data_IF_689172248895
#
_entry.id   IF_689172248895
#
_cell.length_a   1.000
_cell.length_b   1.000
_cell.length_c   1.000
_cell.angle_alpha   90.00
_cell.angle_beta   90.00
_cell.angle_gamma   90.00
#
_symmetry.space_group_name_H-M   'P 1'
#
loop_
_entity.id
_entity.type
_entity.pdbx_description
1 polymer ?
#
# COMPACT_ATOMS: atom_id res chain seq x y z
N UNK A 1 -38.59 8.12 30.07
CA UNK A 1 -38.38 8.17 31.47
C UNK A 1 -37.68 7.19 31.75
N UNK A 2 -36.68 6.43 32.24
CA UNK A 2 -35.62 5.42 32.25
C UNK A 2 -35.07 4.82 31.08
N UNK A 3 -33.55 4.79 31.30
CA UNK A 3 -32.33 4.78 32.05
C UNK A 3 -31.82 4.44 31.32
N UNK A 4 -30.18 5.30 31.16
CA UNK A 4 -29.08 5.21 30.37
C UNK A 4 -27.77 4.70 31.37
N UNK A 5 -27.32 3.57 31.44
CA UNK A 5 -26.17 2.88 31.66
C UNK A 5 -25.14 2.82 30.74
N UNK A 6 -23.98 3.51 30.87
CA UNK A 6 -22.84 3.59 32.19
C UNK A 6 -21.85 3.24 31.50
N UNK A 7 -20.70 2.97 30.52
CA UNK A 7 -18.96 3.42 31.29
C UNK A 7 -18.30 2.30 31.45
N UNK A 8 -17.69 1.82 30.20
CA UNK A 8 -16.15 1.17 30.87
C UNK A 8 -15.23 1.84 30.18
N UNK A 9 -14.31 3.03 30.50
CA UNK A 9 -12.98 3.35 29.57
C UNK A 9 -12.02 2.26 30.48
N UNK A 10 -11.31 1.82 29.12
CA UNK A 10 -9.84 0.84 29.56
C UNK A 10 -9.08 1.73 29.37
N UNK A 11 -8.28 1.98 30.34
CA UNK A 11 -6.68 2.72 30.33
C UNK A 11 -5.47 1.34 30.26
N UNK A 12 -4.77 1.45 29.52
CA UNK A 12 -3.61 0.76 29.32
C UNK A 12 -2.67 1.37 29.86
N UNK A 13 -2.32 0.94 30.73
CA UNK A 13 -0.69 0.94 31.03
C UNK A 13 0.18 0.79 30.95
N UNK A 14 1.30 1.90 30.03
CA UNK A 14 2.41 1.70 29.51
C UNK A 14 3.82 1.15 30.50
N UNK A 15 4.23 -0.21 30.39
CA UNK A 15 5.08 -0.89 30.98
C UNK A 15 6.98 -0.26 30.43
N UNK A 16 7.49 0.83 31.40
CA UNK A 16 8.50 1.26 30.81
C UNK A 16 9.52 0.87 31.36
N UNK A 17 10.72 0.01 30.21
CA UNK A 17 11.89 -0.93 30.45
C UNK A 17 13.19 0.02 30.98
N UNK A 18 13.48 0.50 31.54
CA UNK A 18 15.04 0.84 31.61
C UNK A 18 15.85 -0.13 31.48
N UNK A 19 16.96 -0.46 30.47
CA UNK A 19 17.72 -1.34 30.22
C UNK A 19 19.14 -0.48 30.50
N UNK A 20 19.51 -0.78 31.80
CA UNK A 20 20.94 -0.02 32.70
C UNK A 20 22.35 -0.34 32.05
N UNK A 21 23.04 0.20 31.39
CA UNK A 21 24.70 0.11 31.83
C UNK A 21 25.41 -1.17 31.55
N UNK A 22 26.67 -0.70 30.69
CA UNK A 22 28.12 -1.22 31.07
C UNK A 22 28.82 -0.28 30.06
N UNK A 23 29.59 0.48 30.97
CA UNK A 23 30.65 1.28 31.28
C UNK A 23 32.13 0.11 30.77
N UNK A 24 33.06 -0.34 29.71
CA UNK A 24 34.27 -1.01 30.01
C UNK A 24 34.90 0.00 30.11
N UNK A 25 35.75 0.32 31.19
CA UNK A 25 37.14 0.40 31.58
C UNK A 25 37.78 -0.36 31.03
N UNK A 26 38.65 0.18 29.99
CA UNK A 26 39.77 -0.71 29.82
C UNK A 26 41.05 -0.24 29.67
N UNK A 27 42.17 -0.80 30.94
CA UNK A 27 42.77 -0.63 32.33
C UNK A 27 44.26 -0.31 31.10
N UNK A 28 44.94 0.45 31.08
CA UNK A 28 46.60 0.84 30.73
C UNK A 28 47.63 -0.39 30.94
N UNK A 29 47.84 -0.64 29.84
CA UNK A 29 49.40 -1.82 30.45
C UNK A 29 50.46 -0.52 30.05
N UNK A 30 51.17 -0.97 30.68
CA UNK A 30 52.56 0.39 30.65
C UNK A 30 53.25 -0.84 30.67
N UNK A 31 53.97 -1.20 29.60
CA UNK A 31 55.32 -2.19 29.72
C UNK A 31 56.87 -1.03 28.82
N UNK A 32 57.17 -1.37 30.46
CA UNK A 32 58.65 -0.21 30.27
C UNK A 32 59.36 -1.98 29.87
N UNK A 33 60.30 -1.14 28.35
CA UNK A 33 61.26 -2.07 27.85
C UNK A 33 62.68 -1.60 28.08
N UNK A 34 63.57 -1.77 28.54
CA UNK A 34 65.09 -1.26 28.62
C UNK A 34 65.90 -1.57 27.59
N UNK A 35 66.37 -0.37 27.14
CA UNK A 35 67.93 -0.64 26.37
C UNK A 35 67.98 -2.17 25.95
N UNK A 36 68.47 -2.26 24.90
CA UNK A 36 69.33 -2.98 24.40
C UNK A 36 68.97 -3.60 22.29
N UNK A 37 69.26 -3.08 21.58
CA UNK A 37 69.36 -3.16 20.15
C UNK A 37 69.05 -1.70 18.96
N UNK A 38 70.72 -1.18 18.94
CA UNK A 38 70.84 -0.62 18.08
C UNK A 38 70.70 -0.96 16.14
N UNK A 39 70.83 -1.90 15.84
CA UNK A 39 71.69 -2.91 14.71
C UNK A 39 69.76 -2.87 14.08
N UNK A 40 68.98 -3.24 14.56
CA UNK A 40 67.18 -3.10 14.20
C UNK A 40 66.69 -1.95 13.66
N UNK A 41 67.45 -1.58 13.76
CA UNK A 41 66.83 0.46 14.22
C UNK A 41 66.58 0.98 12.29
N UNK A 42 67.56 0.39 11.71
CA UNK A 42 67.81 0.60 10.03
C UNK A 42 66.97 -0.47 9.23
N UNK A 43 66.49 -1.11 9.61
CA UNK A 43 65.32 -2.02 8.79
C UNK A 43 64.16 -1.99 8.77
N UNK A 44 63.93 -0.87 10.40
CA UNK A 44 62.15 -0.35 10.02
C UNK A 44 62.18 1.49 9.52
N UNK A 45 63.47 1.58 9.48
CA UNK A 45 62.86 2.98 8.82
C UNK A 45 63.21 2.99 7.12
N UNK A 46 63.19 1.67 6.36
CA UNK A 46 62.91 1.61 5.12
C UNK A 46 61.80 0.94 4.95
N UNK A 47 60.48 0.86 5.96
CA UNK A 47 59.70 0.27 5.74
C UNK A 47 58.19 1.47 6.06
N UNK A 48 58.72 3.04 5.57
CA UNK A 48 57.93 4.00 5.58
C UNK A 48 56.65 4.05 4.25
N UNK A 49 56.19 3.06 3.49
CA UNK A 49 55.39 3.15 2.41
C UNK A 49 54.31 2.14 2.30
N UNK A 50 54.43 1.16 3.08
CA UNK A 50 53.31 0.30 3.32
C UNK A 50 52.29 0.50 3.83
N UNK A 51 51.88 1.11 4.79
CA UNK A 51 50.93 1.81 5.64
C UNK A 51 49.69 3.01 5.01
N UNK A 52 50.48 3.45 3.80
CA UNK A 52 49.61 4.57 2.75
C UNK A 52 49.51 3.65 1.72
N UNK A 53 49.76 2.55 1.29
CA UNK A 53 48.77 1.77 0.51
C UNK A 53 47.97 0.74 1.08
N UNK A 54 48.26 0.27 2.05
CA UNK A 54 47.04 -0.47 2.73
C UNK A 54 45.81 0.73 3.15
N UNK A 55 45.93 1.56 3.58
CA UNK A 55 44.73 2.65 3.59
C UNK A 55 44.41 3.30 2.37
N UNK A 56 45.03 3.47 1.51
CA UNK A 56 44.68 3.55 -0.10
C UNK A 56 43.73 2.11 -0.66
N UNK A 57 44.63 0.81 -0.31
CA UNK A 57 43.87 0.02 -1.03
C UNK A 57 42.01 -0.59 0.03
N UNK A 58 42.25 -0.24 0.91
CA UNK A 58 40.89 -0.01 1.96
C UNK A 58 40.28 0.85 1.66
N UNK A 59 40.35 2.18 1.49
CA UNK A 59 39.39 3.35 0.23
C UNK A 59 38.93 3.14 -1.11
N UNK A 60 39.59 2.14 -1.37
CA UNK A 60 39.52 1.52 -2.86
C UNK A 60 38.22 0.67 -2.70
N UNK A 61 38.24 -0.59 -1.92
CA UNK A 61 37.71 -1.28 -1.19
C UNK A 61 36.22 -0.76 -0.74
N UNK A 62 36.19 0.02 0.24
CA UNK A 62 35.47 0.84 0.28
C UNK A 62 34.49 1.42 -0.89
N UNK A 63 34.89 2.34 -1.77
CA UNK A 63 34.53 2.78 -2.85
C UNK A 63 33.83 1.55 -3.95
N UNK A 64 34.59 0.48 -4.35
CA UNK A 64 34.03 -0.04 -4.77
C UNK A 64 32.73 -0.87 -4.16
N UNK A 65 32.42 -1.10 -2.93
CA UNK A 65 31.37 -1.78 -2.16
C UNK A 65 30.20 -0.36 -2.19
N UNK A 66 30.79 0.49 -2.02
CA UNK A 66 29.45 1.71 -2.13
C UNK A 66 29.07 1.81 -3.76
N UNK A 67 29.66 1.42 -4.63
CA UNK A 67 29.13 1.58 -5.72
C UNK A 67 27.96 0.23 -6.28
N UNK A 68 28.72 -0.69 -5.47
CA UNK A 68 27.39 -2.01 -5.32
C UNK A 68 26.19 -1.80 -4.91
N UNK A 69 26.46 -0.92 -3.71
CA UNK A 69 24.95 -0.72 -2.85
C UNK A 69 24.26 -0.03 -3.47
N UNK A 70 24.53 1.15 -4.42
CA UNK A 70 23.93 2.00 -5.10
C UNK A 70 23.39 1.14 -6.27
N UNK A 71 23.89 0.23 -7.01
CA UNK A 71 23.24 -0.60 -8.36
C UNK A 71 22.48 -1.29 -7.75
N UNK A 72 22.43 -1.79 -6.59
CA UNK A 72 21.50 -2.97 -5.68
C UNK A 72 20.43 -2.12 -5.41
N UNK A 73 20.30 -0.88 -4.87
CA UNK A 73 19.25 -0.31 -4.55
C UNK A 73 18.41 0.26 -5.79
N UNK A 74 19.33 1.15 -7.07
CA UNK A 74 18.52 0.89 -7.99
C UNK A 74 17.48 -0.01 -8.85
N UNK A 75 18.26 -1.42 -9.02
CA UNK A 75 17.33 -2.44 -8.85
C UNK A 75 16.30 -2.68 -8.22
N UNK A 76 16.47 -2.31 -6.80
CA UNK A 76 15.62 -2.78 -5.94
C UNK A 76 14.20 -1.89 -5.82
N UNK A 77 14.36 -0.70 -6.29
CA UNK A 77 13.64 0.60 -6.72
C UNK A 77 13.05 0.24 -8.18
N UNK A 78 13.47 -0.43 -9.52
CA UNK A 78 13.09 -0.42 -10.55
C UNK A 78 12.24 -1.47 -10.42
N UNK A 79 12.59 -3.07 -9.59
CA UNK A 79 11.84 -3.81 -9.15
C UNK A 79 9.92 -3.36 -8.54
N UNK A 80 10.47 -2.42 -7.78
CA UNK A 80 9.31 -2.26 -6.82
C UNK A 80 8.19 -1.38 -7.80
N UNK A 81 8.80 -0.33 -8.96
CA UNK A 81 8.31 0.30 -9.88
C UNK A 81 6.84 -0.62 -10.28
N UNK A 82 8.04 -1.67 -10.95
CA UNK A 82 7.21 -3.04 -12.15
C UNK A 82 6.56 -3.25 -10.36
N UNK A 83 6.58 -3.77 -9.96
CA UNK A 83 5.65 -4.04 -9.02
C UNK A 83 4.03 -3.30 -8.69
N UNK A 84 4.66 -2.23 -8.29
CA UNK A 84 3.27 -1.18 -8.38
C UNK A 84 2.82 -0.64 -9.38
N UNK A 85 3.17 -0.65 -10.75
CA UNK A 85 2.45 -0.81 -12.22
C UNK A 85 1.56 -1.88 -12.22
N UNK A 86 2.38 -3.10 -11.84
CA UNK A 86 2.13 -4.48 -12.11
C UNK A 86 0.43 -4.51 -11.17
N UNK A 87 0.57 -3.75 -10.06
CA UNK A 87 -0.63 -4.33 -8.81
C UNK A 87 -1.74 -3.10 -9.20
N UNK A 88 -1.56 -2.21 -9.71
CA UNK A 88 -2.28 -0.95 -10.59
C UNK A 88 -3.20 -1.52 -11.70
N UNK A 89 -2.40 -2.27 -12.46
CA UNK A 89 -2.97 -2.71 -13.57
C UNK A 89 -3.97 -4.17 -13.21
N UNK A 90 -3.58 -4.66 -12.45
CA UNK A 90 -4.29 -5.72 -11.63
C UNK A 90 -5.62 -5.27 -11.14
N UNK A 91 -5.35 -4.42 -10.38
CA UNK A 91 -6.69 -4.02 -9.74
C UNK A 91 -7.55 -3.74 -10.24
N UNK A 92 -7.36 -2.75 -11.88
CA UNK A 92 -8.65 -2.38 -12.58
C UNK A 92 -9.48 -3.92 -13.22
N UNK A 93 -8.06 -4.75 -13.57
CA UNK A 93 -8.85 -5.84 -14.25
C UNK A 93 -9.87 -6.47 -13.53
N UNK A 94 -8.98 -6.53 -11.95
CA UNK A 94 -10.47 -7.29 -11.21
C UNK A 94 -11.51 -6.40 -10.84
N UNK A 95 -11.42 -4.97 -11.18
CA UNK A 95 -12.54 -4.23 -10.98
C UNK A 95 -13.58 -4.92 -12.26
N UNK A 96 -13.41 -4.69 -13.43
CA UNK A 96 -13.60 -4.99 -14.50
C UNK A 96 -14.16 -6.46 -14.32
N UNK A 97 -13.56 -7.60 -14.37
CA UNK A 97 -13.73 -8.77 -13.89
C UNK A 97 -14.90 -9.45 -12.64
N UNK A 98 -14.89 -8.47 -11.70
CA UNK A 98 -15.69 -8.07 -10.87
C UNK A 98 -17.75 -8.17 -11.22
N UNK A 99 -17.48 -6.94 -12.09
CA UNK A 99 -18.38 -6.64 -13.14
C UNK A 99 -18.95 -7.36 -13.62
N UNK A 100 -17.77 -8.14 -14.31
CA UNK A 100 -18.39 -8.57 -15.29
C UNK A 100 -19.27 -10.02 -15.06
N UNK A 101 -18.39 -10.48 -13.81
CA UNK A 101 -19.17 -11.50 -12.52
C UNK A 101 -20.45 -11.33 -12.27
N UNK A 102 -20.44 -10.40 -11.60
CA UNK A 102 -21.77 -9.55 -11.16
C UNK A 102 -23.07 -9.81 -12.10
N UNK A 103 -23.01 -8.88 -13.42
CA UNK A 103 -23.90 -9.07 -14.39
C UNK A 103 -24.09 -10.38 -14.88
N UNK A 104 -23.10 -11.08 -15.04
CA UNK A 104 -23.17 -12.74 -15.00
C UNK A 104 -24.48 -13.20 -14.11
N UNK A 105 -24.00 -13.14 -12.94
CA UNK A 105 -24.72 -13.66 -11.88
C UNK A 105 -25.83 -13.10 -12.18
N UNK A 106 -26.29 -11.87 -12.18
CA UNK A 106 -27.62 -11.24 -12.24
C UNK A 106 -28.95 -11.59 -13.56
N UNK A 107 -27.93 -11.81 -14.64
CA UNK A 107 -28.55 -12.90 -15.80
C UNK A 107 -28.74 -14.18 -15.66
N UNK A 108 -28.33 -14.52 -14.70
CA UNK A 108 -28.28 -16.36 -14.62
C UNK A 108 -29.69 -16.32 -13.46
N UNK A 109 -29.70 -15.21 -12.78
CA UNK A 109 -30.70 -15.54 -11.93
C UNK A 109 -32.37 -14.63 -12.50
N UNK A 110 -32.10 -13.97 -13.34
CA UNK A 110 -32.98 -13.55 -13.85
C UNK A 110 -34.00 -14.53 -15.23
N UNK A 111 -32.74 -15.36 -15.64
CA UNK A 111 -33.53 -16.91 -16.78
C UNK A 111 -33.76 -18.36 -15.62
N UNK A 112 -33.10 -18.11 -14.51
CA UNK A 112 -33.94 -18.77 -13.48
C UNK A 112 -35.54 -19.61 -13.79
N UNK A 113 -36.19 -20.46 -13.72
CA UNK A 113 -37.42 -20.56 -13.95
C UNK A 113 -38.13 -19.88 -12.43
N UNK A 114 -39.25 -19.42 -12.71
CA UNK A 114 -40.17 -18.61 -11.82
C UNK A 114 -40.84 -19.76 -10.89
N UNK A 115 -39.75 -21.16 -11.05
CA UNK A 115 -40.72 -22.02 -10.16
C UNK A 115 -41.47 -21.85 -8.91
N UNK A 116 -42.79 -21.38 -8.61
CA UNK A 116 -42.82 -21.06 -6.94
C UNK A 116 -43.57 -19.56 -6.79
N UNK A 117 -42.96 -18.78 -7.71
CA UNK A 117 -43.02 -17.49 -7.07
C UNK A 117 -44.28 -16.47 -7.36
N UNK A 118 -45.46 -17.44 -8.38
CA UNK A 118 -46.56 -16.32 -8.81
C UNK A 118 -47.27 -16.96 -7.58
N UNK A 119 -47.57 -16.23 -6.60
CA UNK A 119 -48.57 -15.66 -5.58
C UNK A 119 -49.42 -14.62 -6.16
N UNK A 120 -50.40 -15.17 -6.86
CA UNK A 120 -51.83 -14.28 -7.57
C UNK A 120 -52.21 -13.62 -6.44
N UNK A 121 -52.06 -12.64 -5.19
CA UNK A 121 -52.46 -12.49 -4.10
C UNK A 121 -51.86 -11.01 -4.97
N UNK A 122 -53.72 -10.08 -4.87
CA UNK A 122 -53.73 -8.48 -4.57
C UNK A 122 -52.74 -7.43 -4.35
N UNK A 123 -51.92 -7.93 -3.15
CA UNK A 123 -51.27 -7.29 -2.19
C UNK A 123 -49.97 -7.04 -2.87
N UNK A 124 -49.67 -5.65 -2.91
CA UNK A 124 -48.30 -5.15 -3.91
C UNK A 124 -46.94 -5.43 -2.52
N UNK A 125 -46.59 -6.76 -3.05
CA UNK A 125 -45.62 -7.36 -2.62
C UNK A 125 -44.39 -6.76 -2.89
N UNK A 126 -44.08 -6.13 -1.98
CA UNK A 126 -42.56 -5.66 -2.00
C UNK A 126 -41.33 -7.07 -2.53
N UNK A 127 -40.55 -6.30 -3.36
CA UNK A 127 -39.85 -7.44 -4.26
C UNK A 127 -38.88 -7.28 -3.09
N UNK A 128 -38.06 -9.01 -2.88
CA UNK A 128 -36.66 -8.89 -1.89
C UNK A 128 -36.26 -7.90 -2.72
N UNK A 129 -35.34 -7.58 -3.64
CA UNK A 129 -34.97 -7.25 -4.47
C UNK A 129 -35.05 -5.35 -3.71
N UNK A 130 -36.35 -4.87 -3.80
CA UNK A 130 -36.75 -3.88 -3.20
C UNK A 130 -36.17 -3.26 -1.21
N UNK A 131 -36.58 -4.43 -1.07
CA UNK A 131 -36.43 -4.96 0.78
C UNK A 131 -34.85 -4.41 1.08
N UNK A 132 -34.14 -5.65 -0.03
CA UNK A 132 -32.29 -5.68 0.06
C UNK A 132 -31.86 -3.74 -0.33
N UNK A 133 -32.72 -3.45 -0.81
CA UNK A 133 -32.01 -1.85 -1.55
C UNK A 133 -32.70 -0.71 -0.16
N UNK A 134 -33.24 -1.30 0.48
CA UNK A 134 -34.00 -0.57 1.69
C UNK A 134 -32.93 -0.54 2.58
N UNK A 135 -32.11 -1.77 2.57
CA UNK A 135 -31.34 -2.19 4.13
C UNK A 135 -30.39 -1.50 3.56
N UNK A 136 -30.03 -1.73 2.35
CA UNK A 136 -28.85 -0.97 1.66
C UNK A 136 -28.56 0.40 1.58
N UNK A 137 -30.07 1.13 1.81
CA UNK A 137 -30.00 2.26 2.37
C UNK A 137 -29.67 3.21 3.27
N UNK A 138 -30.06 2.17 4.74
CA UNK A 138 -30.38 2.30 6.03
C UNK A 138 -29.08 2.34 6.30
N UNK A 139 -27.92 1.20 5.88
CA UNK A 139 -27.14 0.98 6.39
C UNK A 139 -25.67 1.97 5.67
N UNK A 140 -26.04 2.44 4.19
CA UNK A 140 -25.30 3.87 4.16
C UNK A 140 -25.82 5.05 4.53
N UNK A 141 -26.82 4.72 5.66
CA UNK A 141 -27.15 6.44 6.16
C UNK A 141 -26.10 5.91 7.30
N UNK A 142 -26.21 4.80 8.26
CA UNK A 142 -25.48 4.51 9.41
C UNK A 142 -23.86 4.71 9.34
N UNK A 143 -23.62 5.02 7.63
CA UNK A 143 -22.10 5.05 7.52
C UNK A 143 -21.14 3.84 7.17
N UNK A 144 -22.30 2.63 7.39
CA UNK A 144 -21.48 1.62 6.91
C UNK A 144 -21.64 0.99 5.33
N UNK A 145 -20.79 1.66 4.70
CA UNK A 145 -20.35 1.83 3.32
C UNK A 145 -20.05 0.08 2.70
N UNK A 146 -19.47 -0.53 3.24
CA UNK A 146 -19.17 -1.89 3.31
C UNK A 146 -20.44 -3.20 3.31
N UNK A 147 -21.04 -2.58 4.28
CA UNK A 147 -22.53 -3.11 4.37
C UNK A 147 -23.71 -3.07 3.25
N UNK A 148 -23.66 -1.42 3.10
CA UNK A 148 -24.54 -0.90 1.94
C UNK A 148 -24.23 -1.74 0.47
N UNK A 149 -22.45 -1.84 0.26
CA UNK A 149 -22.45 -2.34 -0.85
C UNK A 149 -22.99 -3.83 -1.02
N UNK A 150 -22.82 -4.64 -0.25
CA UNK A 150 -23.60 -6.07 -0.18
C UNK A 150 -24.61 -6.44 0.14
N UNK A 151 -25.58 -5.42 0.40
CA UNK A 151 -26.92 -4.98 0.05
C UNK A 151 -27.36 -4.61 -1.47
N UNK A 152 -27.00 -3.81 -1.47
CA UNK A 152 -26.77 -3.01 -2.92
C UNK A 152 -26.49 -4.07 -4.46
N UNK A 153 -25.50 -5.23 -4.25
CA UNK A 153 -25.36 -6.12 -4.61
C UNK A 153 -26.08 -7.51 -4.64
N UNK A 154 -26.67 -7.68 -3.86
CA UNK A 154 -27.54 -8.48 -3.73
C UNK A 154 -28.98 -8.09 -4.04
N UNK A 155 -28.94 -6.52 -4.16
CA UNK A 155 -30.45 -6.74 -4.96
C UNK A 155 -30.68 -6.25 -6.45
N UNK A 156 -29.06 -6.24 -6.84
CA UNK A 156 -28.99 -6.18 -8.38
C UNK A 156 -28.74 -7.50 -8.67
N UNK A 157 -28.40 -8.50 -8.12
CA UNK A 157 -28.48 -9.82 -8.56
C UNK A 157 -30.28 -10.55 -8.77
N UNK A 158 -31.04 -9.89 -7.12
CA UNK A 158 -32.41 -10.44 -7.12
C UNK A 158 -32.81 -9.28 -8.56
N UNK A 159 -33.06 -8.34 -9.10
CA UNK A 159 -33.77 -7.91 -9.99
C UNK A 159 -32.39 -6.33 -10.96
N UNK A 160 -31.67 -7.11 -11.75
CA UNK A 160 -31.02 -5.91 -12.40
C UNK A 160 -31.41 -4.88 -12.76
N UNK A 161 -31.00 -3.67 -12.07
CA UNK A 161 -31.76 -2.31 -12.22
C UNK A 161 -30.17 -1.07 -12.19
N UNK A 162 -30.20 -0.50 -12.89
CA UNK A 162 -28.93 0.44 -13.07
C UNK A 162 -28.98 1.17 -11.62
N UNK A 163 -29.80 1.31 -11.04
CA UNK A 163 -30.47 2.69 -9.97
C UNK A 163 -29.09 1.28 -8.93
N UNK A 164 -29.20 0.63 -8.46
CA UNK A 164 -28.98 -0.64 -7.39
C UNK A 164 -27.46 -0.06 -7.96
N UNK A 165 -26.68 -0.38 -9.35
CA UNK A 165 -25.42 -0.04 -10.07
C UNK A 165 -25.15 0.66 -9.31
N UNK A 166 -25.97 1.82 -10.00
CA UNK A 166 -25.29 3.40 -9.54
C UNK A 166 -24.76 3.57 -8.15
N UNK A 167 -26.05 2.85 -7.50
CA UNK A 167 -25.48 3.01 -5.57
C UNK A 167 -24.45 2.55 -5.08
N UNK A 168 -24.33 1.23 -5.78
CA UNK A 168 -23.33 0.33 -5.51
C UNK A 168 -21.75 1.18 -5.80
N UNK A 169 -21.95 1.95 -7.50
CA UNK A 169 -20.78 2.46 -7.27
C UNK A 169 -20.43 3.56 -6.73
N UNK A 170 -21.52 4.06 -5.76
CA UNK A 170 -21.25 4.88 -4.77
C UNK A 170 -20.17 4.17 -3.54
N UNK A 171 -20.70 3.77 -3.11
CA UNK A 171 -20.11 3.10 -2.14
C UNK A 171 -18.50 2.35 -2.49
N UNK A 172 -18.42 1.91 -3.58
CA UNK A 172 -16.96 2.05 -3.95
C UNK A 172 -16.47 3.00 -4.05
N UNK A 173 -16.78 4.40 -4.32
CA UNK A 173 -16.20 5.41 -4.31
C UNK A 173 -16.26 5.75 -2.69
N UNK A 174 -16.83 5.74 -1.63
CA UNK A 174 -16.47 5.68 -0.34
C UNK A 174 -15.32 4.81 0.07
N UNK A 175 -15.39 3.86 -0.38
CA UNK A 175 -14.24 2.91 -0.08
C UNK A 175 -13.21 2.78 -0.62
N UNK A 176 -12.93 4.01 -1.38
CA UNK A 176 -11.67 4.30 -2.17
C UNK A 176 -11.14 3.06 -3.04
N UNK A 177 -12.43 2.60 -3.51
CA UNK A 177 -12.55 1.18 -4.67
C UNK A 177 -12.29 1.63 -5.76
N UNK A 178 -11.03 3.05 -6.41
CA UNK A 178 -12.08 3.63 -7.80
C UNK A 178 -12.02 3.07 -8.66
N UNK A 179 -11.22 1.66 -9.07
CA UNK A 179 -11.45 1.31 -9.90
C UNK A 179 -12.69 0.22 -10.38
N UNK A 180 -13.37 -0.18 -9.02
CA UNK A 180 -14.44 -0.91 -9.25
C UNK A 180 -15.56 -0.23 -10.02
N UNK A 181 -15.78 1.25 -9.05
CA UNK A 181 -16.37 2.36 -9.75
C UNK A 181 -16.44 3.02 -10.61
N UNK A 182 -15.34 2.95 -11.59
CA UNK A 182 -15.18 3.49 -13.06
C UNK A 182 -15.80 2.33 -13.57
N UNK A 183 -15.51 1.11 -13.76
CA UNK A 183 -15.75 -0.10 -14.41
C UNK A 183 -17.33 0.22 -14.16
N UNK A 184 -18.29 0.05 -13.04
CA UNK A 184 -19.62 0.43 -12.61
C UNK A 184 -20.13 1.73 -13.76
N UNK A 185 -19.85 3.09 -13.30
CA UNK A 185 -19.81 3.89 -13.93
C UNK A 185 -20.16 3.90 -15.63
N UNK A 186 -19.08 3.28 -16.18
CA UNK A 186 -18.37 3.22 -17.83
C UNK A 186 -19.82 2.15 -18.00
N UNK A 187 -20.13 1.34 -17.77
CA UNK A 187 -21.10 0.43 -17.86
C UNK A 187 -22.46 1.07 -17.74
N UNK A 188 -22.74 1.80 -16.65
CA UNK A 188 -24.15 2.28 -16.54
C UNK A 188 -23.88 3.65 -17.90
N UNK A 189 -23.00 4.17 -18.15
CA UNK A 189 -23.19 5.39 -19.37
C UNK A 189 -22.83 4.48 -20.49
N UNK A 190 -22.69 3.40 -20.91
CA UNK A 190 -22.83 2.61 -21.96
C UNK A 190 -23.51 1.79 -22.10
N UNK A 191 -24.81 1.98 -21.30
CA UNK A 191 -25.87 0.68 -21.17
C UNK A 191 -26.62 1.76 -22.36
N UNK A 192 -27.54 0.96 -23.15
CA UNK A 192 -28.79 1.43 -24.00
C UNK A 192 -30.30 1.52 -23.07
N UNK A 193 -30.20 0.98 -21.57
CA UNK A 193 -31.55 1.19 -21.46
C UNK A 193 -31.04 1.93 -19.85
N UNK A 194 -30.24 2.49 -19.68
CA UNK A 194 -29.89 3.58 -19.05
C UNK A 194 -30.92 4.91 -19.43
N UNK A 195 -31.73 5.60 -18.38
CA UNK A 195 -31.98 6.87 -18.64
C UNK A 195 -30.96 8.09 -18.72
N UNK A 196 -31.39 9.44 -19.79
CA UNK A 196 -30.76 10.77 -19.78
C UNK A 196 -29.43 10.93 -18.53
N UNK A 197 -30.61 10.95 -17.19
CA UNK A 197 -30.38 11.66 -16.16
C UNK A 197 -29.17 10.23 -14.97
N UNK A 198 -29.40 8.82 -15.45
CA UNK A 198 -28.60 8.07 -15.18
C UNK A 198 -27.40 8.29 -16.01
N UNK A 199 -27.47 8.50 -16.86
CA UNK A 199 -25.55 8.51 -18.40
C UNK A 199 -25.51 9.68 -17.85
N UNK A 200 -26.01 11.00 -17.68
CA UNK A 200 -25.17 12.25 -17.08
C UNK A 200 -24.57 11.56 -15.74
N UNK A 201 -25.52 11.23 -14.21
CA UNK A 201 -24.85 10.93 -12.93
C UNK A 201 -23.79 10.39 -13.32
N UNK A 202 -23.98 8.86 -14.09
CA UNK A 202 -22.64 8.22 -14.49
C UNK A 202 -20.92 8.54 -15.27
N UNK A 203 -21.51 9.80 -15.49
CA UNK A 203 -20.49 10.68 -16.53
C UNK A 203 -19.55 11.38 -15.23
N UNK A 204 -20.51 12.18 -14.45
CA UNK A 204 -20.09 12.90 -13.32
C UNK A 204 -19.28 12.11 -12.45
N UNK A 205 -20.11 11.03 -11.81
CA UNK A 205 -19.05 10.18 -11.13
C UNK A 205 -18.07 9.34 -11.81
N UNK A 206 -18.00 9.26 -12.99
CA UNK A 206 -16.94 8.38 -14.20
C UNK A 206 -15.79 8.81 -13.43
N UNK A 207 -16.19 10.80 -13.92
CA UNK A 207 -15.10 12.28 -13.84
C UNK A 207 -14.66 12.02 -12.20
N UNK A 208 -15.44 11.94 -11.23
CA UNK A 208 -14.79 12.17 -10.03
C UNK A 208 -13.86 10.99 -9.59
N UNK A 209 -14.25 9.76 -10.14
CA UNK A 209 -13.77 8.51 -9.49
C UNK A 209 -12.00 8.71 -10.68
N UNK A 210 -12.41 8.65 -11.52
CA UNK A 210 -10.85 8.99 -12.72
C UNK A 210 -9.99 9.89 -12.27
N UNK A 211 -10.53 11.46 -11.36
CA UNK A 211 -9.95 12.22 -10.48
C UNK A 211 -9.22 11.28 -9.73
N UNK A 212 -9.41 10.72 -9.23
CA UNK A 212 -8.87 10.38 -7.77
C UNK A 212 -7.87 8.95 -8.44
N UNK A 213 -7.95 8.45 -9.16
CA UNK A 213 -7.05 7.47 -9.82
C UNK A 213 -6.21 7.98 -10.35
N UNK A 214 -6.04 9.22 -11.23
CA UNK A 214 -4.79 10.22 -11.80
C UNK A 214 -4.58 10.55 -10.49
N UNK A 215 -5.08 11.15 -9.25
CA UNK A 215 -4.29 11.34 -8.27
C UNK A 215 -3.50 10.41 -7.50
N UNK A 216 -4.04 9.29 -7.40
CA UNK A 216 -3.07 8.68 -6.80
C UNK A 216 -1.86 8.25 -8.20
N UNK A 217 -1.89 7.90 -9.41
CA UNK A 217 -1.20 7.84 -10.60
C UNK A 217 0.20 9.02 -10.20
N UNK A 218 -0.37 10.54 -10.45
CA UNK A 218 0.58 11.53 -9.71
C UNK A 218 1.09 11.42 -8.62
N UNK A 219 0.69 10.64 -7.27
CA UNK A 219 1.19 10.81 -6.28
C UNK A 219 2.68 9.98 -6.31
N UNK A 220 2.17 8.44 -7.12
CA UNK A 220 3.29 7.44 -7.34
C UNK A 220 3.97 8.04 -8.27
N UNK A 221 3.95 9.15 -9.75
CA UNK A 221 4.88 9.72 -10.31
C UNK A 221 5.96 10.50 -9.68
N UNK A 222 5.03 11.52 -8.85
CA UNK A 222 5.79 12.50 -8.12
C UNK A 222 7.36 11.87 -7.01
N UNK A 223 6.90 10.54 -6.68
CA UNK A 223 7.20 9.99 -5.86
C UNK A 223 8.63 9.21 -6.84
N UNK A 224 8.25 8.85 -8.35
CA UNK A 224 9.31 8.79 -9.30
C UNK A 224 10.52 9.65 -9.53
N UNK A 225 9.46 10.65 -9.77
CA UNK A 225 10.67 12.17 -9.70
C UNK A 225 11.29 12.45 -8.97
N UNK A 226 10.97 12.44 -7.86
CA UNK A 226 11.69 12.52 -6.44
C UNK A 226 13.16 11.62 -6.34
N UNK A 227 13.08 10.38 -6.98
CA UNK A 227 13.67 9.05 -6.89
C UNK A 227 14.81 9.84 -8.40
N UNK A 228 14.12 10.20 -9.03
CA UNK A 228 15.22 10.94 -10.43
C UNK A 228 15.70 12.33 -9.92
N UNK A 229 15.44 12.93 -9.01
CA UNK A 229 16.62 13.84 -8.31
C UNK A 229 17.82 13.01 -7.72
N UNK A 230 16.59 11.76 -6.89
CA UNK A 230 17.95 11.09 -5.97
C UNK A 230 19.29 10.62 -7.13
N UNK A 231 18.97 9.94 -8.21
CA UNK A 231 19.93 9.64 -9.43
C UNK A 231 20.67 10.81 -9.73
N UNK A 232 20.01 12.04 -9.74
CA UNK A 232 20.57 12.85 -10.78
C UNK A 232 21.72 13.39 -9.33
N UNK A 233 21.63 13.02 -8.22
CA UNK A 233 22.22 13.70 -6.97
C UNK A 233 23.76 12.40 -6.85
N UNK A 234 22.78 11.16 -7.31
CA UNK A 234 24.00 10.21 -6.86
C UNK A 234 25.09 10.49 -8.39
N UNK A 235 24.63 10.26 -9.64
CA UNK A 235 25.93 11.08 -10.52
C UNK A 235 26.33 12.35 -10.08
N UNK A 236 25.87 12.98 -9.52
CA UNK A 236 27.10 14.01 -9.27
C UNK A 236 28.30 13.98 -8.21
N UNK A 237 27.56 12.89 -7.17
CA UNK A 237 28.40 12.33 -6.22
C UNK A 237 29.54 11.16 -6.77
N UNK A 238 28.73 10.54 -7.44
CA UNK A 238 29.67 9.78 -8.44
C UNK A 238 30.82 10.50 -9.23
N UNK A 239 30.13 11.54 -9.56
CA UNK A 239 31.84 12.25 -10.75
C UNK A 239 32.31 13.18 -10.14
N UNK A 240 32.01 13.60 -8.83
CA UNK A 240 32.75 14.66 -7.42
C UNK A 240 33.92 12.96 -7.14
N UNK A 241 33.50 11.29 -6.86
CA UNK A 241 34.36 10.37 -6.45
C UNK A 241 35.28 10.55 -7.97
N UNK A 242 34.94 10.06 -9.04
CA UNK A 242 35.29 10.33 -10.12
C UNK A 242 36.63 11.23 -10.39
N UNK A 243 36.28 12.48 -10.19
CA UNK A 243 36.89 13.77 -10.12
C UNK A 243 38.39 13.53 -9.44
N UNK A 244 37.90 13.12 -7.93
CA UNK A 244 38.77 12.70 -6.97
C UNK A 244 39.44 11.60 -7.09
N UNK A 245 38.95 10.90 -7.96
CA UNK A 245 40.40 9.36 -8.51
C UNK A 245 41.04 9.59 -9.20
N UNK A 246 40.58 10.59 -10.51
CA UNK A 246 41.42 11.00 -11.47
C UNK A 246 42.66 11.58 -11.37
N UNK A 247 42.94 11.97 -9.65
CA UNK A 247 43.87 13.05 -9.88
C UNK A 247 45.29 13.32 -10.77
N UNK A 248 45.57 14.52 -11.00
CA UNK A 248 47.03 14.14 -11.38
C UNK A 248 47.93 14.90 -10.53
N UNK A 249 48.76 13.33 -9.64
CA UNK A 249 49.83 13.19 -8.97
C UNK A 249 49.39 14.12 -7.27
N UNK A 250 48.83 15.08 -7.01
CA UNK A 250 47.96 15.78 -6.32
C UNK A 250 47.34 16.79 -6.32
N UNK A 251 46.03 16.90 -5.44
CA UNK A 251 46.09 16.75 -4.09
C UNK A 251 44.56 15.35 -3.56
N UNK A 252 44.93 15.21 -2.59
CA UNK A 252 44.29 13.72 -1.83
C UNK A 252 43.17 13.94 -1.11
N UNK A 253 42.13 14.65 -1.08
CA UNK A 253 41.07 14.67 -0.43
C UNK A 253 39.71 16.18 -0.58
N UNK A 254 39.10 15.68 -0.70
CA UNK A 254 38.03 16.18 -1.34
C UNK A 254 37.53 17.45 -0.34
N UNK A 255 38.13 17.79 0.48
CA UNK A 255 38.50 18.78 1.29
C UNK A 255 39.47 20.29 0.51
N UNK A 256 40.22 19.24 -0.24
CA UNK A 256 41.72 20.20 -1.51
C UNK A 256 40.77 20.23 -2.73
N UNK A 257 39.92 19.31 -3.17
CA UNK A 257 39.31 19.79 -4.12
C UNK A 257 38.02 21.18 -3.98
N UNK A 258 37.56 21.09 -3.08
CA UNK A 258 36.56 22.21 -2.55
C UNK A 258 37.81 22.93 -2.54
N UNK A 259 38.73 23.72 -1.95
CA UNK A 259 39.37 24.17 -1.37
C UNK A 259 39.63 25.24 -3.01
N UNK A 260 40.55 24.26 -3.65
CA UNK A 260 41.03 24.76 -4.97
C UNK A 260 40.05 24.96 -6.13
N UNK A 261 38.90 24.71 -6.10
CA UNK A 261 37.47 25.03 -7.05
C UNK A 261 37.15 26.85 -6.42
N UNK A 262 37.28 27.53 -7.39
CA UNK A 262 36.69 28.78 -7.41
C UNK A 262 35.46 28.62 -6.27
N UNK A 263 35.61 29.52 -5.14
CA UNK A 263 34.89 30.22 -4.26
C UNK A 263 33.26 30.19 -4.70
N UNK A 264 32.96 30.78 -6.09
CA UNK A 264 31.57 30.58 -6.62
C UNK A 264 31.23 29.15 -6.80
N UNK A 265 31.94 27.99 -7.48
CA UNK A 265 31.48 26.94 -7.85
C UNK A 265 31.92 25.55 -6.30
N UNK A 266 32.87 26.67 -5.47
CA UNK A 266 32.10 25.47 -4.12
C UNK A 266 30.48 25.93 -3.40
N UNK A 267 30.57 27.47 -3.23
CA UNK A 267 29.15 27.52 -2.59
C UNK A 267 28.15 26.62 -3.31
N UNK A 268 27.89 26.71 -4.84
CA UNK A 268 27.37 26.05 -5.41
C UNK A 268 26.99 24.32 -5.10
N UNK A 269 27.91 23.86 -5.29
CA UNK A 269 28.85 22.58 -4.70
C UNK A 269 28.13 22.21 -3.12
N UNK A 270 28.16 22.79 -2.54
CA UNK A 270 27.63 23.04 -1.51
C UNK A 270 26.34 23.04 -1.24
N UNK A 271 25.35 24.02 -1.71
CA UNK A 271 23.89 24.22 -1.71
C UNK A 271 23.64 23.03 -2.44
N UNK A 272 24.26 22.18 -3.59
CA UNK A 272 23.55 20.96 -4.27
C UNK A 272 23.30 20.16 -3.38
N UNK A 273 24.61 19.75 -2.53
CA UNK A 273 24.60 18.90 -1.12
C UNK A 273 23.74 19.30 -0.45
N UNK A 274 23.02 20.51 0.04
CA UNK A 274 22.51 20.56 0.91
C UNK A 274 21.47 20.11 0.78
N UNK A 275 20.99 20.81 -0.78
CA UNK A 275 19.53 20.42 -1.11
C UNK A 275 18.90 18.55 -1.20
N UNK A 276 20.29 18.02 -2.19
CA UNK A 276 20.05 17.06 -1.83
C UNK A 276 20.06 16.23 -0.53
N UNK A 277 20.60 16.41 0.41
CA UNK A 277 20.50 16.27 1.84
C UNK A 277 18.69 15.88 2.44
N UNK A 278 18.37 17.14 2.18
CA UNK A 278 17.27 18.00 2.37
C UNK A 278 16.28 17.06 1.55
N UNK A 279 16.46 16.80 0.03
CA UNK A 279 15.80 15.83 -0.27
C UNK A 279 15.04 14.31 -0.43
N UNK A 280 16.41 14.28 0.12
CA UNK A 280 16.85 12.39 0.34
C UNK A 280 16.42 12.41 1.82
N UNK A 281 16.17 13.13 3.07
CA UNK A 281 15.60 13.45 4.41
C UNK A 281 13.73 13.27 3.92
N UNK A 282 13.30 14.01 2.99
CA UNK A 282 11.74 13.97 2.75
C UNK A 282 11.85 12.93 1.93
N UNK A 283 12.18 12.50 0.79
CA UNK A 283 11.75 10.88 0.15
C UNK A 283 12.13 9.65 1.50
N UNK A 284 13.39 9.77 2.49
CA UNK A 284 12.38 8.69 3.55
C UNK A 284 11.84 8.65 4.70
N UNK A 285 10.90 9.82 4.49
CA UNK A 285 10.38 10.18 5.28
C UNK A 285 8.86 9.68 4.21
N UNK A 286 8.62 10.10 3.34
CA UNK A 286 7.29 9.63 2.51
C UNK A 286 7.30 8.09 2.21
N UNK A 287 8.31 7.34 2.53
CA UNK A 287 8.65 5.91 2.36
C UNK A 287 8.45 5.50 4.17
N UNK A 288 8.52 6.23 4.83
CA UNK A 288 8.41 5.56 6.08
C UNK A 288 6.56 5.64 6.33
N UNK A 289 5.77 7.02 5.64
CA UNK A 289 4.85 7.22 5.97
C UNK A 289 4.04 6.38 5.09
N UNK A 290 3.93 5.55 3.51
CA UNK A 290 3.76 4.72 2.58
C UNK A 290 3.76 3.09 3.40
N UNK A 291 4.94 3.03 3.82
CA UNK A 291 5.07 1.74 4.45
C UNK A 291 3.85 1.36 6.18
N UNK A 292 3.79 2.61 6.87
CA UNK A 292 2.60 2.42 7.66
C UNK A 292 1.64 2.41 6.82
N UNK A 293 1.04 3.03 5.68
CA UNK A 293 -0.46 2.67 4.82
C UNK A 293 -0.52 1.45 4.32
N UNK A 294 0.87 0.80 3.92
CA UNK A 294 0.47 -0.21 3.36
C UNK A 294 0.57 -1.87 4.46
N UNK A 295 0.90 -1.29 5.47
CA UNK A 295 0.93 -2.29 6.89
C UNK A 295 -0.67 -2.37 7.55
N UNK A 296 -1.28 -0.82 7.26
CA UNK A 296 -2.68 -0.88 7.83
C UNK A 296 -3.90 -1.33 6.34
N UNK A 297 -3.29 -1.08 5.01
CA UNK A 297 -4.18 -1.77 4.08
C UNK A 297 -3.69 -3.46 4.49
N UNK A 298 -3.13 -4.31 4.64
CA UNK A 298 -2.30 -5.37 5.37
C UNK A 298 -3.56 -6.09 6.53
N UNK A 299 -4.05 -5.04 7.27
CA UNK A 299 -4.46 -5.50 8.37
C UNK A 299 -5.82 -5.55 7.94
N UNK A 300 -6.34 -4.21 7.22
CA UNK A 300 -7.84 -4.10 6.72
C UNK A 300 -7.87 -5.51 6.02
N UNK A 301 -7.66 -5.36 4.94
CA UNK A 301 -7.45 -6.67 4.28
C UNK A 301 -7.71 -8.35 5.07
N UNK A 302 -7.01 -8.69 5.85
CA UNK A 302 -6.61 -9.75 6.70
C UNK A 302 -8.10 -9.91 7.68
N UNK A 303 -8.65 -8.30 8.01
CA UNK A 303 -9.88 -8.48 8.72
C UNK A 303 -10.72 -8.86 7.73
N UNK A 304 -10.70 -7.87 7.35
CA UNK A 304 -11.87 -8.59 5.69
C UNK A 304 -12.15 -9.98 5.42
N UNK A 305 -10.70 -10.55 5.60
CA UNK A 305 -10.94 -12.25 4.96
C UNK A 305 -11.15 -12.70 6.08
N UNK A 306 -10.73 -12.17 7.25
CA UNK A 306 -11.31 -13.41 8.34
C UNK A 306 -13.02 -13.01 8.54
N UNK A 307 -13.80 -11.88 8.11
CA UNK A 307 -15.34 -11.48 8.42
C UNK A 307 -15.20 -12.09 7.57
N UNK A 308 -14.96 -12.23 6.31
CA UNK A 308 -15.52 -13.71 4.78
C UNK A 308 -15.78 -14.65 5.49
N UNK A 309 -14.39 -15.46 5.90
CA UNK A 309 -14.41 -17.10 6.21
C UNK A 309 -15.39 -17.03 8.00
N UNK A 310 -16.26 -16.08 8.39
CA UNK A 310 -16.85 -16.06 9.31
C UNK A 310 -18.41 -16.25 8.75
N UNK A 311 -18.34 -15.15 8.14
CA UNK A 311 -19.94 -15.06 6.89
C UNK A 311 -19.82 -16.76 6.44
N UNK A 312 -19.26 -17.28 5.91
CA UNK A 312 -19.25 -18.88 5.71
C UNK A 312 -19.35 -19.75 6.63
N UNK A 313 -18.41 -20.02 7.48
CA UNK A 313 -19.17 -20.59 8.45
C UNK A 313 -20.91 -20.45 9.22
N UNK A 314 -20.71 -19.31 9.22
CA UNK A 314 -22.43 -18.56 9.56
C UNK A 314 -23.05 -19.36 8.42
N UNK A 315 -23.01 -19.27 7.21
CA UNK A 315 -23.94 -19.51 5.94
C UNK A 315 -23.96 -21.20 5.81
N UNK A 316 -22.82 -21.87 6.18
CA UNK A 316 -22.99 -23.48 6.11
C UNK A 316 -23.47 -24.34 7.15
N UNK A 317 -23.30 -23.74 8.76
CA UNK A 317 -24.23 -23.32 9.68
C UNK A 317 -25.85 -23.72 9.74
N UNK A 318 -26.05 -22.79 8.76
CA UNK A 318 -27.56 -22.27 8.46
C UNK A 318 -28.23 -23.30 7.21
N UNK A 319 -27.14 -23.57 6.41
CA UNK A 319 -27.50 -25.12 5.66
C UNK A 319 -27.38 -26.26 6.20
N UNK A 320 -26.90 -26.34 7.00
CA UNK A 320 -27.29 -27.59 7.67
C UNK A 320 -28.74 -27.40 8.34
N UNK A 321 -28.59 -26.34 9.68
CA UNK A 321 -29.85 -26.09 10.16
C UNK A 321 -31.27 -26.31 8.96
N UNK A 322 -31.30 -26.02 7.91
CA UNK A 322 -32.21 -25.46 7.30
C UNK A 322 -32.64 -27.35 6.41
N UNK A 323 -31.52 -28.39 6.44
CA UNK A 323 -31.50 -29.37 5.88
C UNK A 323 -31.57 -29.90 7.15
N UNK A 324 -31.51 -30.39 7.88
CA UNK A 324 -32.38 -31.04 9.28
C UNK A 324 -33.81 -30.59 9.72
N UNK A 325 -33.79 -29.03 9.57
CA UNK A 325 -35.23 -28.99 9.53
C UNK A 325 -36.18 -29.91 8.35
N UNK A 326 -35.65 -29.82 7.91
CA UNK A 326 -36.51 -30.49 5.97
C UNK A 326 -36.62 -31.63 6.40
N UNK A 327 -35.71 -32.45 6.65
CA UNK A 327 -35.67 -34.06 7.37
C UNK A 327 -36.39 -34.07 8.24
N UNK A 328 -36.51 -33.25 9.43
CA UNK A 328 -37.45 -33.40 10.63
C UNK A 328 -38.80 -32.91 9.85
N UNK A 329 -39.33 -31.97 9.26
CA UNK A 329 -40.71 -32.37 8.38
C UNK A 329 -41.18 -33.31 7.58
N UNK A 330 -39.96 -33.81 6.95
CA UNK A 330 -40.17 -34.89 6.08
C UNK A 330 -40.89 -36.67 7.00
N UNK A 331 -40.37 -36.15 8.28
CA UNK A 331 -39.82 -37.68 9.12
C UNK A 331 -40.91 -37.42 9.94
N UNK A 332 -42.15 -36.38 9.91
CA UNK A 332 -43.12 -36.50 10.82
C UNK A 332 -44.36 -37.27 10.09
N UNK A 333 -44.96 -38.25 10.62
CA UNK A 333 -45.93 -39.51 10.00
C UNK A 333 -46.88 -38.45 10.11
N UNK A 334 -47.28 -38.95 8.32
CA UNK A 334 -48.70 -38.13 7.93
C UNK A 334 -49.37 -38.63 8.99
N UNK A 335 -50.05 -37.78 10.10
CA UNK A 335 -50.93 -37.90 11.17
C UNK A 335 -52.02 -38.12 10.44
N UNK A 336 -52.61 -39.42 10.13
CA UNK A 336 -53.98 -39.89 10.07
C UNK A 336 -55.02 -39.01 9.76
N UNK A 337 -55.28 -38.55 8.65
CA UNK A 337 -56.34 -38.23 8.45
C UNK A 337 -57.64 -39.44 8.25
#
# INVERSE_FOLDING_TARGET
>A
MIRRTGEAAATCTLARTQGAGRARKMRGFALTMHSSNSELAVLFMLLPKTSSLQAEAAKSEESVTAVQQVEELQRSEEQLWRTLSSYVRQRRLRGESALKLLVQRASMAAEAPADGRRHEGKHKHVSMADALFAEGKAANAAGDAELARGFFESAFVCQPRLAFLLSMGNMHLKLDETEHAEAIYRHVEESASASDKEKEMARRKLAEAKARTESVAAMVETCAVADADVHTLMSVCQRLVEALAAGPSEPRSVSAALAAADLSERDKLLQEVELARALASAAVAQKTVLETELAHEHKAHRRAKASQMALQQVATALEVKVAVQAAADAAQPAGKA
#
